data_IF_560767648601
#
_entry.id   IF_560767648601
#
_cell.length_a   1.000
_cell.length_b   1.000
_cell.length_c   1.000
_cell.angle_alpha   90.00
_cell.angle_beta   90.00
_cell.angle_gamma   90.00
#
_symmetry.space_group_name_H-M   'P 1'
#
loop_
_entity.id
_entity.type
_entity.pdbx_description
1 polymer ?
#
# COMPACT_ATOMS: atom_id res chain seq x y z
N UNK A 1 8.93 4.34 -17.54
CA UNK A 1 8.50 4.88 -16.20
C UNK A 1 8.36 3.71 -15.33
N UNK A 2 8.41 4.47 -14.05
CA UNK A 2 8.06 3.12 -12.85
C UNK A 2 7.18 3.94 -12.13
N UNK A 3 5.76 3.71 -11.45
CA UNK A 3 4.96 4.40 -10.73
C UNK A 3 4.86 4.03 -9.58
N UNK A 4 4.98 4.76 -8.07
CA UNK A 4 4.95 4.64 -6.51
C UNK A 4 4.05 5.45 -6.11
N UNK A 5 2.53 5.40 -5.93
CA UNK A 5 2.25 6.44 -4.98
C UNK A 5 1.85 6.01 -4.05
N UNK A 6 1.63 7.40 -3.45
CA UNK A 6 1.71 7.63 -2.03
C UNK A 6 1.03 8.39 -1.23
N UNK A 7 -0.01 7.64 -0.59
CA UNK A 7 -0.94 8.64 0.39
C UNK A 7 -0.85 9.03 1.36
N UNK A 8 -0.24 8.35 2.15
CA UNK A 8 0.16 8.46 3.80
C UNK A 8 1.22 9.22 3.84
N UNK A 9 0.71 10.45 4.95
CA UNK A 9 1.72 11.77 4.66
C UNK A 9 2.36 11.71 6.15
N UNK A 10 2.90 10.45 6.01
CA UNK A 10 3.57 9.85 7.70
C UNK A 10 4.78 10.14 7.40
N UNK A 11 5.77 11.20 8.51
CA UNK A 11 7.20 11.44 8.33
C UNK A 11 7.67 13.05 7.31
N UNK A 12 6.04 13.54 6.45
CA UNK A 12 6.34 14.55 5.45
C UNK A 12 6.21 15.49 5.97
N UNK A 13 6.35 16.70 5.37
CA UNK A 13 6.17 18.07 5.51
C UNK A 13 4.79 18.46 5.15
N UNK A 14 4.23 18.23 4.22
CA UNK A 14 2.93 18.12 3.78
C UNK A 14 2.12 17.04 2.97
N UNK A 15 0.91 17.42 3.30
CA UNK A 15 -0.10 16.52 3.19
C UNK A 15 -0.23 15.92 1.29
N UNK A 16 0.29 14.49 0.77
CA UNK A 16 0.33 13.72 -0.29
C UNK A 16 -0.92 13.37 -1.06
N UNK A 17 -2.31 13.66 -0.12
CA UNK A 17 -3.52 13.29 -0.56
C UNK A 17 -3.93 14.77 -0.55
N UNK A 18 -4.39 15.06 -2.14
CA UNK A 18 -4.98 16.19 -2.25
C UNK A 18 -6.09 16.78 -1.43
N UNK A 19 -6.24 18.24 -0.81
CA UNK A 19 -7.00 18.55 -0.05
C UNK A 19 -8.59 18.90 -0.57
N UNK A 20 -8.83 18.61 -1.30
CA UNK A 20 -10.24 18.37 -1.74
C UNK A 20 -10.94 16.71 -1.61
N UNK A 21 -10.07 15.83 -1.54
CA UNK A 21 -10.29 14.72 -0.43
C UNK A 21 -11.07 14.83 1.07
N UNK A 22 -10.18 15.68 1.77
CA UNK A 22 -10.54 15.92 3.22
C UNK A 22 -12.07 16.86 2.75
N UNK A 23 -12.19 17.68 2.23
CA UNK A 23 -13.05 18.57 2.37
C UNK A 23 -14.00 18.27 1.90
N UNK A 24 -14.03 16.99 0.76
CA UNK A 24 -15.17 15.98 0.54
C UNK A 24 -15.79 15.32 1.55
N UNK A 25 -15.38 14.98 2.76
CA UNK A 25 -15.62 14.49 3.93
C UNK A 25 -14.87 13.69 4.12
N UNK A 26 -13.97 12.86 3.55
CA UNK A 26 -13.64 12.00 3.57
C UNK A 26 -12.47 11.64 5.35
N UNK A 27 -12.66 10.78 6.00
CA UNK A 27 -12.16 10.48 7.20
C UNK A 27 -10.79 10.24 7.54
N UNK A 28 -9.63 10.81 8.32
CA UNK A 28 -8.15 10.02 8.10
C UNK A 28 -8.02 10.28 9.47
N UNK A 29 -6.62 10.61 9.25
CA UNK A 29 -5.96 10.72 11.16
C UNK A 29 -4.34 11.75 10.70
N UNK A 30 -3.93 12.71 11.62
CA UNK A 30 -3.23 13.15 11.54
C UNK A 30 -1.69 12.80 12.52
N UNK A 31 -0.82 13.15 11.58
CA UNK A 31 0.51 13.04 12.24
C UNK A 31 1.30 14.05 12.49
N UNK A 32 2.70 14.17 12.85
CA UNK A 32 3.15 15.45 12.99
C UNK A 32 4.74 14.66 13.16
N UNK A 33 5.27 15.92 12.21
CA UNK A 33 6.82 15.40 12.00
C UNK A 33 7.16 17.33 12.54
N UNK A 34 8.42 16.82 13.61
CA UNK A 34 8.82 17.99 13.99
C UNK A 34 7.87 18.94 14.17
N UNK A 35 7.42 20.66 13.81
CA UNK A 35 6.40 21.51 14.33
C UNK A 35 5.16 21.44 13.17
N UNK A 36 5.38 20.15 11.97
CA UNK A 36 4.66 20.22 10.99
C UNK A 36 3.41 19.40 11.07
N UNK A 37 2.08 19.29 11.08
CA UNK A 37 0.81 18.31 11.34
C UNK A 37 0.60 18.06 9.68
N UNK A 38 0.44 16.80 9.12
CA UNK A 38 0.31 16.51 8.19
C UNK A 38 -0.87 15.30 7.96
N UNK A 39 -2.12 15.67 7.05
CA UNK A 39 -3.38 14.66 7.47
C UNK A 39 -3.08 13.37 5.96
N UNK A 40 -3.50 12.15 6.58
CA UNK A 40 -3.59 11.11 5.77
C UNK A 40 -4.98 10.47 6.01
N UNK A 41 -6.03 10.02 4.60
CA UNK A 41 -6.99 9.32 4.76
C UNK A 41 -6.93 8.16 5.12
N UNK A 42 -7.98 7.49 5.77
CA UNK A 42 -8.43 6.02 6.27
C UNK A 42 -8.17 5.70 4.87
N UNK A 43 -7.67 4.21 4.59
CA UNK A 43 -7.78 3.83 3.44
C UNK A 43 -9.11 2.50 3.15
N UNK A 44 -9.82 2.25 4.98
CA UNK A 44 -11.18 2.01 4.76
C UNK A 44 -12.44 3.22 4.50
N UNK A 45 -11.65 4.56 4.34
CA UNK A 45 -13.21 5.41 4.20
C UNK A 45 -13.54 5.59 2.84
N UNK A 46 -14.51 5.50 2.25
CA UNK A 46 -15.53 4.74 1.59
C UNK A 46 -15.24 6.22 0.89
N UNK A 47 -14.89 7.47 1.16
CA UNK A 47 -15.19 9.02 0.20
C UNK A 47 -13.98 8.96 -0.09
N UNK A 48 -12.87 8.31 0.78
CA UNK A 48 -11.40 8.18 -0.11
C UNK A 48 -11.25 7.16 -0.69
N UNK A 49 -11.76 6.39 -1.32
CA UNK A 49 -11.79 4.99 -1.77
C UNK A 49 -12.50 5.42 -3.33
N UNK A 50 -13.34 6.13 -3.27
CA UNK A 50 -14.30 6.70 -4.41
C UNK A 50 -13.24 7.53 -5.10
N UNK A 51 -12.32 8.46 -4.31
CA UNK A 51 -11.87 9.35 -5.48
C UNK A 51 -10.27 8.80 -5.68
N UNK A 52 -9.91 7.81 -5.16
CA UNK A 52 -8.49 7.35 -5.28
C UNK A 52 -8.79 5.92 -6.51
N UNK A 53 -9.46 5.14 -6.46
CA UNK A 53 -10.35 4.72 -7.38
C UNK A 53 -10.80 5.35 -9.07
N UNK A 54 -11.23 6.83 -9.14
CA UNK A 54 -11.45 7.58 -10.16
C UNK A 54 -10.16 7.98 -10.46
N UNK A 55 -9.11 8.27 -9.50
CA UNK A 55 -7.72 8.79 -10.36
C UNK A 55 -6.77 7.39 -10.93
N UNK A 56 -6.85 6.21 -10.02
CA UNK A 56 -6.21 5.07 -10.64
C UNK A 56 -6.68 4.47 -12.20
N UNK A 57 -8.16 4.78 -11.93
CA UNK A 57 -8.64 4.21 -13.48
C UNK A 57 -8.36 5.37 -14.81
N UNK A 58 -8.38 6.85 -14.46
CA UNK A 58 -7.88 7.49 -15.48
C UNK A 58 -6.46 7.46 -15.67
N UNK A 59 -5.28 7.31 -14.78
CA UNK A 59 -4.27 6.98 -14.51
C UNK A 59 -3.64 5.50 -15.72
N UNK A 60 -4.97 4.66 -15.42
CA UNK A 60 -4.36 3.18 -16.54
C UNK A 60 -4.87 3.73 -17.74
N UNK A 61 -5.63 4.94 -17.89
CA UNK A 61 -6.22 4.96 -19.67
C UNK A 61 -4.98 5.90 -20.33
N UNK A 62 -3.79 6.17 -19.85
CA UNK A 62 -2.86 6.81 -19.89
C UNK A 62 -1.51 5.85 -20.43
N UNK A 63 -1.45 5.44 -19.01
CA UNK A 63 0.09 4.43 -18.62
C UNK A 63 0.10 3.29 -18.56
N UNK A 64 -1.38 2.41 -19.14
CA UNK A 64 -1.85 0.83 -18.90
C UNK A 64 -1.09 0.66 -20.34
N UNK A 65 0.22 0.52 -20.77
CA UNK A 65 1.41 1.03 -21.77
C UNK A 65 2.68 0.60 -21.44
N UNK A 66 2.94 -0.86 -21.90
CA UNK A 66 4.35 -1.48 -21.51
C UNK A 66 5.68 -0.93 -22.41
N UNK A 67 5.34 -0.44 -23.41
CA UNK A 67 6.51 0.46 -24.57
C UNK A 67 6.68 1.95 -23.30
N UNK A 68 5.80 2.95 -22.29
CA UNK A 68 5.21 3.91 -21.30
C UNK A 68 6.15 3.69 -19.94
N UNK A 69 5.33 2.09 -19.83
CA UNK A 69 5.99 2.16 -18.18
C UNK A 69 5.96 0.63 -17.97
N UNK A 70 7.23 0.52 -17.31
CA UNK A 70 7.99 -0.76 -16.77
C UNK A 70 7.42 -1.68 -15.79
N UNK A 71 6.60 -0.80 -15.01
CA UNK A 71 5.73 -1.22 -13.51
C UNK A 71 5.35 -0.30 -12.77
N UNK A 72 3.99 -0.58 -11.81
CA UNK A 72 3.55 0.20 -11.40
C UNK A 72 3.44 -0.83 -9.95
N UNK A 73 3.69 0.13 -8.52
CA UNK A 73 3.27 -0.87 -7.37
C UNK A 73 1.77 -0.17 -7.26
N UNK A 74 1.30 -1.29 -6.68
CA UNK A 74 -0.15 -1.28 -6.78
C UNK A 74 -0.92 -1.42 -5.68
N UNK A 75 -0.49 -0.56 -4.49
CA UNK A 75 -1.24 -0.16 -3.37
C UNK A 75 -0.91 1.47 -2.84
N UNK A 76 0.12 1.89 -3.15
CA UNK A 76 0.34 3.91 -2.69
C UNK A 76 -0.44 3.68 -1.09
N UNK A 77 -0.64 2.73 -0.34
CA UNK A 77 -0.91 2.51 1.32
C UNK A 77 0.15 2.64 2.17
N UNK A 78 0.15 2.88 3.25
CA UNK A 78 0.85 2.97 4.34
C UNK A 78 1.89 3.72 4.26
N UNK A 79 3.10 3.73 4.90
CA UNK A 79 3.99 4.22 4.79
C UNK A 79 5.40 4.23 3.87
N UNK A 80 5.67 5.13 3.14
CA UNK A 80 6.40 5.15 1.64
C UNK A 80 5.71 4.11 0.76
N UNK A 81 4.42 4.04 0.86
CA UNK A 81 3.31 3.15 -0.32
C UNK A 81 4.07 1.68 -0.19
N UNK A 82 4.48 1.36 0.93
CA UNK A 82 4.79 -0.30 1.02
C UNK A 82 3.91 -0.79 1.75
N UNK A 83 2.76 -0.22 1.73
CA UNK A 83 1.34 -1.43 2.73
C UNK A 83 1.93 -1.28 3.94
N UNK A 84 2.35 -0.40 4.78
CA UNK A 84 2.68 -0.64 6.26
C UNK A 84 1.20 -0.02 6.38
N UNK A 85 0.39 -0.49 6.30
CA UNK A 85 -1.16 -0.54 6.87
C UNK A 85 -1.24 -0.26 8.22
N UNK A 86 -0.92 0.50 9.04
CA UNK A 86 -1.19 0.58 10.26
C UNK A 86 -2.57 1.16 10.94
N UNK A 87 -3.08 2.29 10.26
CA UNK A 87 -4.23 3.62 10.48
C UNK A 87 -5.68 2.69 9.90
N UNK A 88 -6.41 2.37 10.05
CA UNK A 88 -7.73 1.99 9.55
C UNK A 88 -8.50 3.00 10.42
N UNK A 89 -9.91 3.72 10.16
CA UNK A 89 -10.86 3.49 11.02
C UNK A 89 -11.51 2.83 11.61
N UNK A 90 -11.52 1.23 11.03
CA UNK A 90 -11.58 -0.05 11.83
C UNK A 90 -10.44 -0.73 11.53
N UNK A 91 -9.97 -0.72 12.17
CA UNK A 91 -8.30 -1.83 11.84
C UNK A 91 -8.67 -3.36 12.45
N UNK A 92 -10.02 -3.93 12.50
CA UNK A 92 -9.88 -4.96 12.45
C UNK A 92 -9.69 -5.95 11.12
N UNK A 93 -9.02 -7.70 11.14
CA UNK A 93 -8.69 -8.11 10.17
C UNK A 93 -9.35 -7.94 8.93
N UNK A 94 -10.88 -8.40 9.40
CA UNK A 94 -11.44 -8.36 8.33
C UNK A 94 -12.04 -6.99 7.41
N UNK A 95 -11.78 -6.20 7.98
CA UNK A 95 -11.71 -4.38 7.52
C UNK A 95 -10.20 -4.42 6.69
N UNK A 96 -9.01 -5.08 7.25
CA UNK A 96 -7.97 -4.69 6.51
C UNK A 96 -7.60 -5.94 5.27
N UNK A 97 -8.72 -6.64 5.35
CA UNK A 97 -8.61 -7.83 4.12
C UNK A 97 -9.34 -7.59 3.24
N UNK A 98 -10.47 -6.73 3.81
CA UNK A 98 -11.37 -5.49 2.36
C UNK A 98 -10.64 -4.81 1.69
N UNK A 99 -9.89 -3.95 2.23
CA UNK A 99 -9.19 -2.89 1.87
C UNK A 99 -7.85 -3.34 0.92
N UNK A 100 -7.49 -4.60 1.43
CA UNK A 100 -6.48 -5.69 0.61
C UNK A 100 -7.00 -5.95 -0.87
N UNK A 101 -8.12 -6.76 -0.52
CA UNK A 101 -8.65 -7.06 -1.52
C UNK A 101 -8.96 -5.99 -2.98
N UNK A 102 -9.98 -4.88 -2.45
CA UNK A 102 -10.59 -3.91 -2.62
C UNK A 102 -9.62 -2.98 -3.71
N UNK A 103 -8.46 -2.75 -3.03
CA UNK A 103 -6.81 -2.47 -3.99
C UNK A 103 -6.21 -3.26 -5.20
N UNK A 104 -5.90 -4.52 -4.47
CA UNK A 104 -5.36 -5.14 -5.41
C UNK A 104 -6.65 -5.97 -6.73
N UNK A 105 -7.56 -5.58 -6.45
CA UNK A 105 -8.69 -5.87 -7.52
C UNK A 105 -8.52 -4.53 -8.20
N UNK A 106 -8.62 -3.50 -8.14
CA UNK A 106 -8.33 -2.36 -8.68
C UNK A 106 -7.08 -1.90 -9.90
N UNK A 107 -6.53 -2.48 -9.43
CA UNK A 107 -4.81 -2.38 -10.10
C UNK A 107 -4.68 -3.61 -10.99
N UNK A 108 -5.17 -4.74 -10.59
CA UNK A 108 -5.47 -5.98 -11.64
C UNK A 108 -6.17 -5.76 -12.82
N UNK A 109 -7.30 -4.90 -12.49
CA UNK A 109 -8.27 -4.78 -13.51
C UNK A 109 -8.21 -3.77 -14.43
N UNK A 110 -7.01 -2.99 -14.06
CA UNK A 110 -7.15 -1.47 -14.91
C UNK A 110 -5.31 -1.42 -15.55
N UNK A 111 -4.71 -2.26 -14.95
CA UNK A 111 -3.37 -2.34 -15.22
C UNK A 111 -2.80 -3.65 -15.88
N UNK A 112 -3.43 -4.25 -16.60
CA UNK A 112 -3.56 -5.87 -17.49
C UNK A 112 -2.45 -5.80 -18.47
N UNK A 113 -1.20 -4.92 -18.63
CA UNK A 113 -0.60 -4.44 -19.72
C UNK A 113 0.62 -4.34 -19.08
N UNK A 114 0.59 -3.83 -17.90
CA UNK A 114 1.66 -3.41 -17.45
C UNK A 114 2.23 -3.89 -15.50
N UNK A 115 3.27 -4.44 -15.79
CA UNK A 115 3.08 -5.33 -14.17
C UNK A 115 2.89 -4.46 -13.14
N UNK A 116 2.35 -5.02 -11.92
CA UNK A 116 2.01 -4.76 -11.03
C UNK A 116 2.82 -5.44 -9.88
N UNK A 117 2.97 -4.61 -8.77
CA UNK A 117 4.10 -5.16 -7.56
C UNK A 117 3.61 -4.80 -6.84
N UNK A 118 3.51 -5.66 -5.54
CA UNK A 118 2.97 -5.51 -4.30
C UNK A 118 4.68 -5.69 -3.29
N UNK A 119 4.60 -4.78 -2.55
CA UNK A 119 5.72 -4.83 -1.34
C UNK A 119 5.53 -6.22 -0.78
N UNK A 120 6.46 -7.00 -0.44
CA UNK A 120 6.48 -8.18 0.63
C UNK A 120 6.70 -7.23 1.82
N UNK A 121 5.37 -7.08 2.55
CA UNK A 121 5.63 -6.57 4.44
C UNK A 121 4.58 -7.44 4.98
N UNK A 122 5.41 -7.79 6.27
CA UNK A 122 4.64 -8.59 7.28
C UNK A 122 3.53 -7.68 8.01
N UNK A 123 3.49 -6.65 8.08
CA UNK A 123 2.91 -5.73 8.21
C UNK A 123 1.30 -5.54 7.37
N UNK A 124 1.26 -6.57 6.27
CA UNK A 124 0.04 -6.01 5.43
C UNK A 124 -0.98 -6.78 6.14
N UNK A 125 -1.19 -7.81 6.64
CA UNK A 125 -2.16 -8.81 7.21
C UNK A 125 -2.02 -8.16 8.93
N UNK A 126 -1.92 -7.29 9.39
CA UNK A 126 -1.50 -6.88 11.03
C UNK A 126 -0.88 -5.53 11.38
N UNK A 127 -1.75 -5.00 12.40
CA UNK A 127 -1.53 -3.58 12.56
C UNK A 127 -0.30 -3.69 13.82
N UNK A 128 -0.11 -5.05 14.07
CA UNK A 128 0.88 -5.08 15.39
C UNK A 128 2.48 -4.40 14.88
N UNK A 129 2.75 -3.96 15.72
CA UNK A 129 4.07 -3.41 15.83
C UNK A 129 4.98 -4.79 15.60
N UNK A 130 6.18 -4.38 15.01
CA UNK A 130 7.13 -5.63 15.04
C UNK A 130 7.63 -5.89 15.87
N UNK A 131 7.90 -7.11 16.12
CA UNK A 131 8.87 -7.83 17.47
C UNK A 131 9.99 -8.43 16.97
N UNK A 132 10.68 -8.41 15.51
CA UNK A 132 11.51 -9.31 14.97
C UNK A 132 11.29 -10.87 14.50
N UNK A 133 10.26 -11.61 14.83
CA UNK A 133 9.89 -13.02 15.61
C UNK A 133 8.62 -13.25 14.62
N UNK A 134 8.04 -12.22 14.43
CA UNK A 134 6.08 -12.77 14.28
C UNK A 134 6.73 -13.12 12.60
N UNK A 135 6.19 -14.15 12.48
CA UNK A 135 5.53 -14.98 11.26
C UNK A 135 4.05 -14.41 11.14
N UNK A 136 3.10 -13.82 9.86
CA UNK A 136 2.11 -13.42 9.73
C UNK A 136 1.58 -14.12 9.26
N UNK A 137 0.63 -15.14 9.48
CA UNK A 137 0.19 -16.21 8.28
C UNK A 137 -0.92 -15.26 7.59
N UNK A 138 -1.56 -14.27 8.07
CA UNK A 138 -2.48 -13.42 7.42
C UNK A 138 -1.52 -12.52 6.24
N UNK A 139 -0.76 -12.22 6.42
CA UNK A 139 0.11 -11.55 5.30
C UNK A 139 0.67 -12.64 4.26
N UNK A 140 1.18 -13.51 4.76
CA UNK A 140 1.27 -14.90 3.50
C UNK A 140 -0.05 -15.39 2.59
N UNK A 141 -1.31 -14.61 3.30
CA UNK A 141 -2.48 -15.48 2.90
C UNK A 141 -2.65 -14.55 1.91
N UNK A 142 -3.02 -12.93 2.23
CA UNK A 142 -2.95 -12.10 1.56
C UNK A 142 -2.13 -11.45 -0.11
N UNK A 143 -0.96 -11.85 0.71
CA UNK A 143 0.25 -12.22 -0.26
C UNK A 143 0.05 -12.81 -1.64
N UNK A 144 -0.45 -14.20 -1.09
CA UNK A 144 -0.81 -15.27 -2.36
C UNK A 144 -1.98 -14.79 -3.03
N UNK A 145 -3.22 -13.59 -2.16
CA UNK A 145 -4.20 -13.07 -2.82
C UNK A 145 -3.55 -12.57 -3.99
N UNK A 146 -2.48 -11.70 -3.66
CA UNK A 146 -2.81 -11.04 -4.72
C UNK A 146 -1.82 -11.66 -5.97
N UNK A 147 -0.72 -12.45 -5.30
CA UNK A 147 0.05 -13.13 -6.64
C UNK A 147 -0.74 -13.91 -7.65
N UNK A 148 -2.46 -14.31 -6.94
CA UNK A 148 -3.35 -15.17 -8.38
C UNK A 148 -3.77 -14.32 -8.97
N UNK A 149 -3.62 -12.71 -8.37
CA UNK A 149 -4.42 -11.64 -9.30
C UNK A 149 -3.39 -10.76 -10.74
N UNK A 150 -2.26 -11.58 -10.32
CA UNK A 150 -1.25 -11.13 -10.98
C UNK A 150 -0.26 -10.13 -10.57
N UNK A 151 -0.11 -9.81 -9.50
CA UNK A 151 1.11 -9.64 -8.87
C UNK A 151 2.07 -9.97 -8.93
N UNK A 152 3.00 -9.45 -9.16
CA UNK A 152 4.97 -9.68 -8.53
C UNK A 152 5.61 -9.14 -7.56
N UNK A 153 5.81 -10.16 -6.92
CA UNK A 153 6.60 -9.64 -5.25
C UNK A 153 7.79 -8.56 -5.42
N UNK A 154 7.60 -7.52 -4.78
CA UNK A 154 9.02 -6.46 -4.60
C UNK A 154 9.05 -6.48 -3.24
N UNK A 155 10.55 -6.52 -3.42
CA UNK A 155 11.33 -6.20 -1.96
C UNK A 155 12.65 -5.30 -2.00
N UNK A 156 12.42 -4.18 -1.08
CA UNK A 156 13.15 -2.89 -1.42
C UNK A 156 14.83 -2.97 -0.01
N UNK A 157 14.47 -4.08 0.25
CA UNK A 157 15.65 -3.84 1.36
C UNK A 157 17.05 -5.27 0.54
N UNK A 158 16.76 -5.65 -0.65
CA UNK A 158 17.66 -7.00 -1.25
C UNK A 158 19.15 -6.19 -0.93
N UNK A 159 20.09 -7.30 -0.37
CA UNK A 159 21.13 -7.46 0.17
C UNK A 159 21.97 -7.03 1.45
N UNK A 160 20.45 -6.51 2.16
CA UNK A 160 20.77 -5.91 3.44
C UNK A 160 20.53 -7.40 4.24
N UNK A 161 22.17 -7.04 5.15
CA UNK A 161 22.03 -8.48 5.74
C UNK A 161 21.41 -8.08 7.03
N UNK A 162 21.43 -6.87 7.53
CA UNK A 162 20.68 -6.98 8.83
C UNK A 162 18.89 -7.15 8.70
N UNK A 163 18.41 -6.54 7.53
CA UNK A 163 17.25 -6.66 7.32
C UNK A 163 17.05 -8.33 6.99
N UNK A 164 17.56 -9.21 6.17
CA UNK A 164 17.23 -10.48 6.60
C UNK A 164 17.39 -11.38 7.57
N UNK A 165 18.27 -10.49 8.19
CA UNK A 165 18.77 -11.03 9.62
C UNK A 165 17.98 -11.28 10.82
N UNK A 166 17.62 -10.13 11.16
CA UNK A 166 16.52 -9.14 12.19
C UNK A 166 15.33 -9.20 11.51
N UNK A 167 14.72 -8.71 10.28
CA UNK A 167 13.26 -7.98 10.13
C UNK A 167 12.61 -9.48 9.14
N UNK A 168 13.63 -10.01 8.26
CA UNK A 168 12.25 -10.72 7.24
C UNK A 168 13.24 -12.31 7.13
N UNK A 169 13.20 -12.79 8.58
CA UNK A 169 13.96 -13.97 8.16
C UNK A 169 13.48 -15.38 8.03
N UNK A 170 11.67 -15.04 7.26
CA UNK A 170 10.77 -15.76 7.23
C UNK A 170 10.79 -15.61 5.77
N UNK A 171 11.55 -14.54 5.04
CA UNK A 171 10.81 -14.36 4.02
C UNK A 171 11.78 -15.27 2.85
N UNK A 172 13.01 -15.43 3.68
CA UNK A 172 14.51 -16.19 2.58
C UNK A 172 14.46 -17.76 3.06
N UNK A 173 13.70 -18.14 3.96
CA UNK A 173 13.69 -19.56 4.18
C UNK A 173 12.56 -20.56 3.45
N UNK A 174 12.18 -19.74 2.28
CA UNK A 174 10.80 -19.78 1.44
C UNK A 174 11.27 -19.86 0.35
#
# INVERSE_FOLDING_TARGET
>A
LAFTFVVDSRDKHYNFTPNFVKEAGAKGYETQTGSVKVWSPYPDDPIFQKYYEKFIRALAKDFNDPDKVQFVSGSGFGKWGEYQVRELENPELPTREAVFDWVTDLYSQVFDKVPVFVNYHRWIGTSKEWDGNNYDKDTERLIGKAVAKGYSLRHDAFGMKTYYSAWERNFIAK
#
